data_IF_184942065785
#
_entry.id   IF_184942065785
#
_cell.length_a   1.000
_cell.length_b   1.000
_cell.length_c   1.000
_cell.angle_alpha   90.00
_cell.angle_beta   90.00
_cell.angle_gamma   90.00
#
_symmetry.space_group_name_H-M   'P 1'
#
loop_
_entity.id
_entity.type
_entity.pdbx_description
1 polymer ?
#
# COMPACT_ATOMS: atom_id res chain seq x y z
N UNK A 1 -1.13 -10.83 -2.61
CA UNK A 1 -1.44 -9.82 -3.06
C UNK A 1 -2.34 -9.83 -4.72
N UNK A 2 -3.21 -10.26 -4.46
CA UNK A 2 -4.13 -10.82 -6.10
C UNK A 2 -4.44 -9.28 -7.06
N UNK A 3 -3.88 -9.60 -8.14
CA UNK A 3 -4.01 -8.32 -9.19
C UNK A 3 -4.93 -7.60 -9.22
N UNK A 4 -4.88 -6.44 -9.37
CA UNK A 4 -5.84 -5.00 -9.51
C UNK A 4 -6.31 -4.23 -7.96
N UNK A 5 -5.16 -4.93 -6.85
CA UNK A 5 -5.04 -4.12 -5.52
C UNK A 5 -4.08 -2.76 -5.49
N UNK A 6 -4.40 -2.07 -5.07
CA UNK A 6 -3.30 -1.03 -4.62
C UNK A 6 -1.93 -0.94 -5.49
N UNK A 7 -1.28 -1.92 -3.81
CA UNK A 7 0.14 -2.17 -3.56
C UNK A 7 0.45 -3.44 -5.03
N UNK A 8 -0.24 -3.74 -5.52
CA UNK A 8 0.44 -4.95 -6.54
C UNK A 8 0.13 -4.23 -8.04
N UNK A 9 -1.21 -3.29 -8.16
CA UNK A 9 -0.79 -2.25 -9.06
C UNK A 9 0.36 -1.29 -9.65
N UNK A 10 1.27 -1.12 -8.41
CA UNK A 10 2.33 -0.13 -7.87
C UNK A 10 3.60 -1.05 -8.20
N UNK A 11 4.14 -2.35 -7.73
CA UNK A 11 4.68 -3.21 -8.17
C UNK A 11 4.34 -3.66 -9.20
N UNK A 12 3.24 -3.81 -10.34
CA UNK A 12 3.41 -4.54 -11.67
C UNK A 12 3.99 -2.78 -12.52
N UNK A 13 3.65 -1.84 -12.12
CA UNK A 13 3.93 -0.33 -12.85
C UNK A 13 5.03 -0.66 -12.88
N UNK A 14 5.98 -0.30 -11.59
CA UNK A 14 7.46 0.17 -11.18
C UNK A 14 8.48 -1.14 -12.06
N UNK A 15 7.86 -2.34 -12.16
CA UNK A 15 8.74 -3.50 -12.79
C UNK A 15 8.26 -3.06 -14.17
N UNK A 16 7.16 -2.91 -14.65
CA UNK A 16 7.37 -2.67 -16.07
C UNK A 16 7.83 -1.56 -16.48
N UNK A 17 8.63 -0.48 -15.79
CA UNK A 17 8.85 1.03 -16.16
C UNK A 17 9.99 0.55 -16.38
N UNK A 18 11.08 -0.58 -15.80
CA UNK A 18 12.09 -1.12 -16.21
C UNK A 18 11.99 -2.22 -17.12
N UNK A 19 11.27 -2.36 -17.99
CA UNK A 19 11.40 -3.77 -18.65
C UNK A 19 11.14 -4.86 -18.01
N UNK A 20 10.98 -4.91 -16.62
CA UNK A 20 10.93 -6.20 -15.81
C UNK A 20 9.57 -7.07 -15.94
N UNK A 21 9.15 -8.24 -15.31
CA UNK A 21 8.55 -9.09 -15.08
C UNK A 21 8.39 -10.00 -13.70
N UNK A 22 7.74 -9.69 -12.19
CA UNK A 22 8.18 -10.05 -11.32
C UNK A 22 7.43 -11.23 -11.71
N UNK A 23 8.30 -12.48 -10.81
CA UNK A 23 7.59 -14.13 -10.75
C UNK A 23 7.29 -14.05 -9.68
N UNK A 24 5.82 -14.59 -9.17
CA UNK A 24 4.88 -13.88 -7.90
C UNK A 24 5.03 -15.59 -7.26
N UNK A 25 5.75 -16.01 -7.24
CA UNK A 25 6.01 -17.86 -6.04
C UNK A 25 4.28 -17.44 -5.38
N UNK A 26 3.57 -16.82 -4.64
CA UNK A 26 2.66 -16.42 -3.01
C UNK A 26 1.90 -15.56 -3.34
N UNK A 27 0.46 -15.66 -3.32
CA UNK A 27 -0.41 -14.78 -3.27
C UNK A 27 -1.06 -14.53 -2.29
N UNK A 28 -0.98 -13.66 -1.15
CA UNK A 28 -2.69 -13.94 -0.55
C UNK A 28 -3.37 -12.33 -0.29
N UNK A 29 -4.51 -12.47 -0.01
CA UNK A 29 -5.28 -10.87 0.55
C UNK A 29 -4.94 -10.17 1.73
N UNK A 30 -4.76 -10.98 2.65
CA UNK A 30 -4.41 -10.15 4.11
C UNK A 30 -2.73 -9.77 4.15
N UNK A 31 -2.75 -9.01 4.69
CA UNK A 31 -0.91 -8.37 5.06
C UNK A 31 -0.18 -9.00 5.33
N UNK A 32 -1.37 -10.05 6.92
CA UNK A 32 -0.59 -10.51 8.01
C UNK A 32 -0.09 -11.98 7.23
N UNK A 33 -0.91 -11.85 6.46
CA UNK A 33 -0.34 -13.94 5.64
C UNK A 33 0.34 -13.45 4.56
N UNK A 34 0.47 -12.11 4.07
CA UNK A 34 1.94 -12.11 3.10
C UNK A 34 3.26 -11.94 4.20
N UNK A 35 3.35 -11.42 4.84
CA UNK A 35 4.18 -11.13 6.58
C UNK A 35 4.60 -12.64 6.54
N UNK A 36 3.49 -13.19 7.07
CA UNK A 36 4.41 -14.35 8.16
C UNK A 36 4.33 -15.72 6.92
N UNK A 37 3.93 -15.65 5.78
CA UNK A 37 5.04 -16.25 4.84
C UNK A 37 6.56 -15.92 4.76
N UNK A 38 6.58 -14.60 4.44
CA UNK A 38 8.19 -13.80 4.13
C UNK A 38 8.50 -14.36 5.67
N UNK A 39 8.41 -14.00 7.13
CA UNK A 39 9.03 -14.63 8.43
C UNK A 39 9.31 -15.88 8.12
N UNK A 40 8.13 -17.13 7.19
CA UNK A 40 8.95 -18.05 7.54
C UNK A 40 9.70 -18.46 6.03
N UNK A 41 10.75 -17.47 5.79
CA UNK A 41 11.30 -17.77 4.63
C UNK A 41 10.86 -18.53 3.29
N UNK A 42 9.83 -18.10 3.25
CA UNK A 42 9.14 -18.46 1.94
C UNK A 42 9.65 -17.22 0.78
N UNK A 43 9.99 -16.37 1.15
CA UNK A 43 10.26 -15.20 -0.23
C UNK A 43 10.53 -14.25 0.64
N UNK A 44 10.36 -12.70 -0.47
CA UNK A 44 9.74 -11.15 0.21
C UNK A 44 8.81 -10.83 0.19
N UNK A 45 8.32 -10.17 1.04
CA UNK A 45 6.78 -9.05 1.44
C UNK A 45 7.43 -8.13 0.71
N UNK A 46 6.24 -7.75 -0.36
CA UNK A 46 5.88 -6.15 -0.53
C UNK A 46 5.04 -5.70 0.20
N UNK A 47 5.52 -4.59 0.84
CA UNK A 47 4.12 -3.99 1.82
C UNK A 47 4.30 -2.31 1.45
N UNK A 48 3.36 -2.29 2.24
CA UNK A 48 3.27 -0.22 2.21
C UNK A 48 4.39 -0.03 3.42
N UNK A 49 4.73 1.29 3.44
CA UNK A 49 5.68 2.22 4.09
C UNK A 49 5.11 1.58 5.89
N UNK A 50 3.85 2.15 5.86
CA UNK A 50 3.23 1.71 7.05
C UNK A 50 2.72 0.50 7.95
N UNK A 51 2.48 -0.48 6.53
CA UNK A 51 2.89 -1.65 7.42
C UNK A 51 3.61 -2.22 7.47
N UNK A 52 4.63 -1.81 6.98
CA UNK A 52 5.97 -2.70 7.16
C UNK A 52 6.41 -2.41 8.34
N UNK A 53 6.22 -1.34 9.30
CA UNK A 53 6.37 -0.49 10.30
C UNK A 53 5.87 -1.66 11.65
N UNK A 54 4.55 -2.69 10.99
CA UNK A 54 4.10 -3.22 12.17
C UNK A 54 4.87 -4.77 12.47
N UNK A 55 5.66 -5.25 11.41
CA UNK A 55 6.30 -6.12 11.45
C UNK A 55 7.38 -6.61 12.20
N UNK A 56 7.81 -6.69 13.07
CA UNK A 56 8.97 -6.83 14.21
C UNK A 56 10.15 -8.00 13.63
N UNK A 57 9.30 -8.92 12.93
CA UNK A 57 10.02 -10.46 12.68
C UNK A 57 10.77 -9.90 11.19
N UNK A 58 10.69 -8.50 10.46
CA UNK A 58 10.70 -8.50 9.33
C UNK A 58 11.70 -7.45 9.14
N UNK A 59 12.94 -7.48 8.31
CA UNK A 59 13.69 -6.51 7.88
C UNK A 59 13.32 -5.56 6.54
N UNK A 60 12.51 -4.30 7.02
CA UNK A 60 12.38 -3.56 5.53
C UNK A 60 13.33 -2.73 5.04
N UNK A 61 13.29 -3.37 3.46
CA UNK A 61 14.08 -2.49 2.40
C UNK A 61 13.49 -1.57 1.80
N UNK A 62 13.32 -0.64 1.63
CA UNK A 62 12.44 0.46 0.59
C UNK A 62 12.75 0.00 -0.25
N UNK A 63 11.76 0.08 -1.77
CA UNK A 63 11.86 -0.04 -3.07
C UNK A 63 12.24 1.99 -3.60
N UNK A 64 12.95 2.12 -3.78
CA UNK A 64 13.17 3.17 -4.37
C UNK A 64 13.06 3.48 -5.88
N UNK A 65 12.99 2.25 -6.60
CA UNK A 65 12.56 3.09 -8.05
C UNK A 65 11.05 2.48 -8.39
N UNK A 66 10.04 2.89 -7.34
CA UNK A 66 8.92 2.61 -6.89
C UNK A 66 8.33 4.09 -7.18
N UNK A 67 8.36 4.82 -8.03
CA UNK A 67 8.26 6.35 -8.39
C UNK A 67 6.48 6.94 -7.97
N UNK A 68 5.68 5.28 -8.28
CA UNK A 68 4.07 5.80 -7.77
C UNK A 68 3.60 5.47 -6.81
N UNK A 69 2.86 6.71 -6.02
CA UNK A 69 2.71 6.47 -4.53
C UNK A 69 1.64 5.28 -4.44
N UNK A 70 1.38 4.83 -3.49
CA UNK A 70 0.47 3.77 -3.34
C UNK A 70 -0.31 4.43 -2.18
N UNK A 71 -1.59 5.28 -3.10
CA UNK A 71 -2.20 5.76 -2.14
C UNK A 71 -3.58 5.03 -1.54
N UNK A 72 -4.04 5.66 -0.39
CA UNK A 72 -5.55 5.00 0.35
C UNK A 72 -6.01 6.24 -0.15
N UNK A 73 -7.11 6.22 -0.68
CA UNK A 73 -8.50 7.65 -1.22
C UNK A 73 -9.54 6.91 -0.63
N UNK A 74 -10.68 7.81 -0.25
CA UNK A 74 -11.92 8.14 -0.09
C UNK A 74 -12.67 8.34 -1.44
N UNK A 75 -13.41 7.99 -1.51
CA UNK A 75 -14.31 7.86 -3.20
C UNK A 75 -15.80 7.97 -2.78
N UNK A 76 -16.17 8.91 -3.14
CA UNK A 76 -17.63 9.55 -2.60
C UNK A 76 -18.06 10.45 -4.20
N UNK A 77 -19.86 10.29 -3.92
CA UNK A 77 -20.74 10.98 -4.85
C UNK A 77 -20.17 12.60 -4.91
N UNK A 78 -20.56 13.12 -5.86
CA UNK A 78 -20.78 14.74 -6.22
C UNK A 78 -21.35 15.02 -5.07
N UNK A 79 -23.25 14.71 -5.17
CA UNK A 79 -23.54 14.69 -4.30
C UNK A 79 -23.98 14.11 -3.60
N UNK A 80 -23.85 14.51 -2.22
CA UNK A 80 -23.81 13.69 -0.83
C UNK A 80 -24.74 14.20 0.09
N UNK A 81 -24.74 13.59 1.01
CA UNK A 81 -25.70 14.19 2.18
C UNK A 81 -25.03 14.31 3.55
N UNK A 82 -26.13 14.96 4.38
CA UNK A 82 -25.38 15.25 5.62
C UNK A 82 -23.91 14.40 6.01
N UNK A 83 -24.46 12.96 6.03
CA UNK A 83 -23.97 12.21 7.18
C UNK A 83 -22.13 12.23 6.44
N UNK A 84 -22.26 11.80 4.79
CA UNK A 84 -20.86 11.58 4.20
C UNK A 84 -19.57 13.25 4.61
N UNK A 85 -20.80 14.57 4.77
CA UNK A 85 -20.19 15.99 4.68
C UNK A 85 -19.85 15.78 6.41
N UNK A 86 -20.10 15.33 6.82
CA UNK A 86 -19.29 15.39 8.83
C UNK A 86 -18.11 14.09 8.64
N UNK A 87 -18.55 12.97 7.67
CA UNK A 87 -17.44 12.06 7.58
C UNK A 87 -15.92 12.53 6.91
N UNK A 88 -16.40 13.00 5.58
CA UNK A 88 -15.52 14.06 5.41
C UNK A 88 -14.86 14.99 6.23
N UNK A 89 -15.09 15.81 6.91
CA UNK A 89 -14.89 16.83 7.69
C UNK A 89 -13.92 16.10 8.65
N UNK A 90 -14.56 15.36 9.28
CA UNK A 90 -14.03 14.22 10.58
C UNK A 90 -12.11 13.77 9.45
N UNK A 91 -12.55 13.32 8.89
CA UNK A 91 -11.33 12.76 8.29
C UNK A 91 -10.64 13.73 7.84
N UNK A 92 -10.95 14.63 7.48
CA UNK A 92 -9.87 15.78 6.82
C UNK A 92 -9.03 16.57 8.06
N UNK A 93 -9.85 16.58 9.30
CA UNK A 93 -9.33 16.90 10.96
C UNK A 93 -8.72 15.85 10.97
N UNK A 94 -8.57 14.58 11.17
CA UNK A 94 -8.07 13.30 12.00
C UNK A 94 -6.74 13.13 10.93
N UNK A 95 -6.56 13.20 9.40
CA UNK A 95 -5.83 13.22 8.34
C UNK A 95 -5.06 14.77 8.00
N UNK A 96 -4.97 15.26 8.66
CA UNK A 96 -4.62 16.58 8.19
C UNK A 96 -2.91 16.93 8.63
N UNK A 97 -2.34 15.74 9.10
CA UNK A 97 -0.94 15.82 9.53
C UNK A 97 0.03 14.41 9.00
N UNK A 98 -0.38 14.47 7.93
CA UNK A 98 0.29 13.50 7.08
C UNK A 98 0.85 13.71 5.70
N UNK A 99 0.80 14.97 5.99
CA UNK A 99 1.78 15.58 4.25
C UNK A 99 2.85 16.25 4.67
N UNK A 100 4.14 15.66 5.17
CA UNK A 100 5.43 15.96 4.95
C UNK A 100 6.31 15.16 3.98
N UNK A 101 5.96 15.03 2.58
CA UNK A 101 6.63 14.88 1.71
C UNK A 101 7.34 15.93 1.05
N UNK A 102 8.84 15.62 1.77
CA UNK A 102 10.02 16.60 1.44
C UNK A 102 10.59 15.97 0.78
N UNK A 103 11.16 16.77 -0.46
CA UNK A 103 11.84 16.52 -1.15
C UNK A 103 11.59 15.81 -2.21
#
# INVERSE_FOLDING_TARGET
MPPGTGLRTVLDRACAAQGLRPEIALQASAADAVAALAERGLGAAVLGDSMAAHYDGLTARPVEDADAPARLCLLWRTSHGPAVREALAHCRRAFRRGGTDTA
#
